data_IF_033837450153
#
_entry.id   IF_033837450153
#
_cell.length_a   1.000
_cell.length_b   1.000
_cell.length_c   1.000
_cell.angle_alpha   90.00
_cell.angle_beta   90.00
_cell.angle_gamma   90.00
#
_symmetry.space_group_name_H-M   'P 1'
#
loop_
_entity.id
_entity.type
_entity.pdbx_description
1 polymer ?
#
# COMPACT_ATOMS: atom_id res chain seq x y z
N UNK A 1 -15.35 -17.61 -5.51
CA UNK A 1 -13.59 -17.73 -5.18
C UNK A 1 -13.08 -16.16 -5.43
N UNK A 2 -13.28 -15.40 -3.87
CA UNK A 2 -12.79 -14.04 -4.05
C UNK A 2 -10.84 -14.23 -4.62
N UNK A 3 -10.70 -12.84 -4.46
CA UNK A 3 -8.87 -13.55 -5.51
C UNK A 3 -8.28 -13.27 -4.07
N UNK A 4 -8.90 -12.67 -2.93
CA UNK A 4 -7.95 -13.50 -1.92
C UNK A 4 -7.68 -15.20 -1.52
N UNK A 5 -8.60 -15.93 -2.13
CA UNK A 5 -8.49 -16.91 -2.06
C UNK A 5 -7.30 -17.54 -2.77
N UNK A 6 -6.87 -16.86 -3.61
CA UNK A 6 -5.72 -17.07 -4.68
C UNK A 6 -4.32 -16.93 -4.47
N UNK A 7 -4.41 -15.91 -3.36
CA UNK A 7 -2.56 -15.37 -3.06
C UNK A 7 -2.08 -16.76 -2.51
N UNK A 8 -0.80 -16.70 -2.52
CA UNK A 8 0.56 -17.72 -2.18
C UNK A 8 1.06 -17.10 -1.37
N UNK A 9 2.21 -17.64 -0.75
CA UNK A 9 3.34 -17.03 0.55
C UNK A 9 4.59 -17.45 -0.46
N UNK A 10 4.43 -17.28 -1.60
CA UNK A 10 5.31 -17.65 -3.07
C UNK A 10 6.72 -16.58 -3.41
N UNK A 11 7.09 -16.06 -2.51
CA UNK A 11 7.99 -14.92 -2.03
C UNK A 11 9.28 -14.98 -1.59
N UNK A 12 10.04 -14.08 -1.47
CA UNK A 12 11.12 -13.95 -1.14
C UNK A 12 11.28 -13.95 1.08
N UNK A 13 9.71 -13.82 1.21
CA UNK A 13 9.78 -13.13 2.82
C UNK A 13 8.90 -14.38 3.40
N UNK A 14 8.12 -15.62 2.17
CA UNK A 14 7.35 -16.79 2.42
C UNK A 14 6.06 -16.26 3.08
N UNK A 15 5.44 -14.90 3.04
CA UNK A 15 4.42 -14.43 3.50
C UNK A 15 3.01 -14.23 2.64
N UNK A 16 1.72 -13.87 2.88
CA UNK A 16 0.65 -13.79 1.71
C UNK A 16 0.68 -12.43 1.63
N UNK A 17 1.39 -12.19 0.85
CA UNK A 17 1.52 -10.27 0.30
C UNK A 17 -0.13 -9.91 -0.02
N UNK A 18 -0.83 -9.23 0.50
CA UNK A 18 -2.27 -8.21 0.15
C UNK A 18 -1.85 -7.59 -1.09
N UNK A 19 -0.87 -7.67 -1.66
CA UNK A 19 -0.70 -6.61 -2.68
C UNK A 19 -0.99 -7.30 -4.10
N UNK A 20 -0.70 -8.72 -4.34
CA UNK A 20 -1.03 -9.91 -5.10
C UNK A 20 -2.24 -9.81 -5.94
N UNK A 21 -3.10 -9.26 -4.74
CA UNK A 21 -4.57 -8.88 -5.39
C UNK A 21 -5.06 -8.38 -6.59
N UNK A 22 -3.96 -7.38 -6.71
CA UNK A 22 -3.80 -6.29 -8.34
C UNK A 22 -3.80 -7.23 -9.19
N UNK A 23 -2.52 -8.22 -8.62
CA UNK A 23 -2.05 -8.52 -10.55
C UNK A 23 -3.45 -10.07 -10.77
N UNK A 24 -3.78 -10.65 -9.21
CA UNK A 24 -4.39 -11.70 -9.58
C UNK A 24 -5.71 -11.03 -9.93
N UNK A 25 -6.48 -9.66 -9.57
CA UNK A 25 -7.94 -9.30 -10.53
C UNK A 25 -7.36 -8.72 -11.79
N UNK A 26 -6.35 -8.37 -12.12
CA UNK A 26 -5.66 -8.29 -13.54
C UNK A 26 -5.87 -9.52 -14.76
N UNK A 27 -5.10 -10.24 -14.00
CA UNK A 27 -5.30 -11.57 -14.49
C UNK A 27 -6.66 -12.39 -14.74
N UNK A 28 -7.32 -11.95 -13.57
CA UNK A 28 -8.68 -12.11 -14.14
C UNK A 28 -10.00 -11.02 -14.51
N UNK A 29 -9.63 -10.45 -15.40
CA UNK A 29 -9.86 -8.94 -16.25
C UNK A 29 -10.58 -8.56 -15.16
N UNK A 30 -10.74 -8.48 -13.81
CA UNK A 30 -11.30 -8.01 -12.69
C UNK A 30 -11.61 -6.28 -13.19
N UNK A 31 -12.47 -5.65 -12.58
CA UNK A 31 -12.53 -4.29 -12.86
C UNK A 31 -11.48 -3.57 -12.12
N UNK A 32 -10.57 -2.88 -11.98
CA UNK A 32 -9.85 -2.11 -11.19
C UNK A 32 -9.50 -0.63 -11.06
N UNK A 33 -9.95 0.60 -10.23
CA UNK A 33 -9.66 1.39 -10.16
C UNK A 33 -8.29 1.80 -9.54
N UNK A 34 -7.92 3.10 -10.02
CA UNK A 34 -6.33 3.25 -9.64
C UNK A 34 -6.91 4.83 -8.97
N UNK A 35 -6.68 5.49 -7.70
CA UNK A 35 -7.18 6.76 -6.75
C UNK A 35 -5.85 7.88 -6.47
N UNK A 36 -5.42 8.33 -7.38
CA UNK A 36 -4.13 9.09 -7.30
C UNK A 36 -4.64 10.26 -5.90
N UNK A 37 -3.50 10.72 -5.26
CA UNK A 37 -3.18 11.99 -4.45
C UNK A 37 -2.28 12.80 -4.83
N UNK A 38 -3.12 14.15 -5.22
CA UNK A 38 -2.43 15.39 -5.15
C UNK A 38 -1.22 15.31 -4.63
N UNK A 39 -1.48 15.51 -3.39
CA UNK A 39 -0.25 15.73 -1.93
C UNK A 39 0.35 14.19 -1.53
N UNK A 40 1.65 14.04 -2.23
CA UNK A 40 1.97 12.18 -1.71
C UNK A 40 2.32 12.83 0.21
N UNK A 41 2.12 13.78 0.84
CA UNK A 41 2.52 13.98 1.88
C UNK A 41 1.50 13.04 2.74
N UNK A 42 0.05 12.94 2.21
CA UNK A 42 -1.10 12.75 2.75
C UNK A 42 -0.86 11.14 2.89
N UNK A 43 -0.16 10.18 2.21
CA UNK A 43 -0.34 8.89 1.88
C UNK A 43 1.23 8.28 2.42
N UNK A 44 1.93 9.15 3.44
CA UNK A 44 3.51 8.58 3.57
C UNK A 44 3.35 7.21 4.56
N UNK A 45 4.11 6.20 4.52
CA UNK A 45 4.47 5.36 5.55
C UNK A 45 5.40 5.79 6.34
N UNK A 46 5.28 4.88 7.35
CA UNK A 46 6.16 5.04 8.38
C UNK A 46 6.63 3.86 9.09
N UNK A 47 7.98 3.45 8.61
CA UNK A 47 8.19 1.55 9.01
C UNK A 47 9.34 1.85 9.83
N UNK A 48 10.32 3.32 9.60
CA UNK A 48 11.66 3.44 10.54
C UNK A 48 11.72 4.48 11.65
N UNK A 49 12.43 4.86 12.72
CA UNK A 49 11.79 6.03 13.93
C UNK A 49 12.63 7.37 12.77
N UNK A 50 13.44 6.98 11.12
CA UNK A 50 13.61 8.72 10.69
C UNK A 50 12.40 8.90 10.62
N UNK A 51 11.84 7.84 9.79
CA UNK A 51 10.50 8.33 9.11
C UNK A 51 9.66 8.80 9.51
N UNK A 52 9.51 8.40 11.31
CA UNK A 52 8.46 8.71 12.63
C UNK A 52 8.54 10.51 12.23
N UNK A 53 9.70 10.55 12.95
CA UNK A 53 10.21 11.90 12.82
C UNK A 53 9.90 12.69 11.65
N UNK A 54 10.38 12.27 10.66
CA UNK A 54 9.71 12.98 9.27
C UNK A 54 8.03 13.58 9.16
N UNK A 55 7.47 12.27 9.49
CA UNK A 55 6.00 12.18 9.39
C UNK A 55 5.76 13.55 10.63
N UNK A 56 6.36 13.18 11.55
CA UNK A 56 5.90 14.44 12.82
C UNK A 56 5.94 15.83 12.36
N UNK A 57 7.34 16.41 11.33
CA UNK A 57 7.51 17.53 11.37
C UNK A 57 6.06 17.51 9.88
N UNK A 58 5.92 16.70 9.00
CA UNK A 58 5.02 17.02 8.05
C UNK A 58 3.40 17.62 9.04
N UNK A 59 3.26 16.48 9.90
CA UNK A 59 2.35 17.41 10.71
C UNK A 59 1.90 18.37 11.31
N UNK A 60 2.89 18.93 11.95
CA UNK A 60 3.29 20.20 12.61
C UNK A 60 3.44 21.24 11.52
N UNK A 61 4.04 20.92 10.16
CA UNK A 61 3.67 22.22 9.24
C UNK A 61 2.41 22.68 8.75
N UNK A 62 1.67 20.75 8.33
CA UNK A 62 0.66 21.15 7.92
C UNK A 62 -0.45 21.83 8.87
N UNK A 63 -0.24 22.05 10.23
CA UNK A 63 -0.83 23.00 11.25
C UNK A 63 -1.08 24.34 10.91
N UNK A 64 -2.48 25.02 10.32
CA UNK A 64 -2.28 26.48 10.58
C UNK A 64 -1.97 26.63 12.01
#
# INVERSE_FOLDING_TARGET
MSVIDEIKPDNNQAEYYLTDVIEIAQKRHEKILVVTMDDPNQVIGVNTLDELEKAGRLIQKSGK
#
